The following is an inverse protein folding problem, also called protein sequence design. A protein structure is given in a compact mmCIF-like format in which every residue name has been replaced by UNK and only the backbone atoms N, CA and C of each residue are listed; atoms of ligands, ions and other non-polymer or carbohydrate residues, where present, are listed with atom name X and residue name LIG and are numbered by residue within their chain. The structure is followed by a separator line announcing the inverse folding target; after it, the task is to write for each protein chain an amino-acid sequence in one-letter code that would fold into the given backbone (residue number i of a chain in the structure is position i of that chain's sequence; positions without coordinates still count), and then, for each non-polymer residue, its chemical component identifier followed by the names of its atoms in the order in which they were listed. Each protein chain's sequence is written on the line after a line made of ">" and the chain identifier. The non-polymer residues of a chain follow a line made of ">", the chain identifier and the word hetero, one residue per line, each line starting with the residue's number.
data_IF_814199021320
#
_entry.id   IF_814199021320
#
_cell.length_a   1.000
_cell.length_b   1.000
_cell.length_c   1.000
_cell.angle_alpha   90.00
_cell.angle_beta   90.00
_cell.angle_gamma   90.00
#
_symmetry.space_group_name_H-M   'P 1'
#
loop_
_entity.id
_entity.type
_entity.pdbx_description
1 polymer ?
#
# COMPACT_ATOMS: atom_id res chain seq x y z
N UNK A 1 -17.83 6.92 -23.81
CA UNK A 1 -18.08 5.78 -23.63
C UNK A 1 -16.70 5.50 -22.95
N UNK A 2 -16.30 4.76 -21.97
CA UNK A 2 -15.11 4.45 -21.30
C UNK A 2 -14.17 3.38 -22.64
N UNK A 3 -13.23 3.73 -23.14
CA UNK A 3 -12.43 3.19 -23.82
C UNK A 3 -12.41 1.71 -23.30
N UNK A 4 -11.89 0.31 -23.68
CA UNK A 4 -11.62 -0.53 -23.26
C UNK A 4 -10.25 -1.13 -23.89
N UNK A 5 -9.67 -2.16 -23.76
CA UNK A 5 -8.42 -2.79 -24.13
C UNK A 5 -8.42 -3.10 -25.47
N UNK A 6 -9.97 -3.77 -25.26
CA UNK A 6 -10.23 -4.17 -26.66
C UNK A 6 -10.36 -3.26 -27.94
N UNK A 7 -10.43 -2.21 -28.01
CA UNK A 7 -10.77 -0.85 -28.73
C UNK A 7 -8.87 -0.51 -29.04
N UNK A 8 -8.30 -0.36 -27.76
CA UNK A 8 -7.04 0.04 -27.78
C UNK A 8 -5.92 -0.74 -29.07
N UNK A 9 -6.58 -2.40 -29.10
CA UNK A 9 -6.00 -3.12 -29.50
C UNK A 9 -6.49 -3.07 -31.75
N UNK A 10 -7.92 -2.66 -31.55
CA UNK A 10 -7.98 -2.77 -32.89
C UNK A 10 -7.90 -1.70 -33.12
N UNK A 11 -7.40 0.13 -33.05
CA UNK A 11 -6.62 0.66 -33.34
C UNK A 11 -4.94 1.01 -33.76
N UNK A 12 -4.57 0.21 -32.71
CA UNK A 12 -3.14 -0.52 -33.18
C UNK A 12 -2.72 -1.11 -33.64
N UNK A 13 -4.05 -2.14 -34.39
CA UNK A 13 -4.04 -3.13 -35.13
C UNK A 13 -3.14 -4.70 -34.44
N UNK A 14 -3.05 -4.64 -33.50
CA UNK A 14 -2.55 -6.12 -32.66
C UNK A 14 -3.90 -6.50 -32.15
N UNK A 15 -2.97 -7.93 -31.71
CA UNK A 15 -4.05 -8.61 -30.60
C UNK A 15 -4.51 -8.26 -29.18
N UNK A 16 -5.78 -7.98 -28.68
CA UNK A 16 -5.60 -8.07 -27.08
C UNK A 16 -4.81 -8.27 -26.24
N UNK A 17 -3.86 -9.45 -26.36
CA UNK A 17 -2.95 -10.05 -25.47
C UNK A 17 -1.58 -9.30 -26.05
N UNK A 18 -1.48 -8.46 -27.17
CA UNK A 18 -0.48 -7.99 -27.41
C UNK A 18 0.09 -6.83 -26.68
N UNK A 19 -1.44 -6.10 -26.89
CA UNK A 19 -1.44 -4.66 -25.68
C UNK A 19 -1.54 -4.62 -24.26
N UNK A 20 -1.51 -5.71 -23.82
CA UNK A 20 -1.30 -6.13 -22.42
C UNK A 20 -0.07 -6.81 -22.18
N UNK A 21 0.29 -6.73 -23.08
CA UNK A 21 1.83 -7.77 -22.95
C UNK A 21 2.84 -6.32 -23.31
N UNK A 22 2.29 -5.18 -24.07
CA UNK A 22 2.70 -3.65 -23.98
C UNK A 22 2.82 -2.86 -22.41
N UNK A 23 1.50 -2.78 -22.10
CA UNK A 23 1.26 -2.36 -20.48
C UNK A 23 2.02 -3.09 -19.67
N UNK A 24 2.25 -4.51 -19.83
CA UNK A 24 2.77 -5.12 -18.71
C UNK A 24 4.38 -5.17 -18.71
N UNK A 25 4.91 -4.24 -20.19
CA UNK A 25 6.50 -4.64 -19.54
C UNK A 25 6.63 -6.41 -19.89
N UNK A 26 6.35 -7.07 -20.57
CA UNK A 26 6.06 -8.53 -20.80
C UNK A 26 6.59 -8.81 -22.26
N UNK A 27 7.55 -9.75 -22.26
CA UNK A 27 8.57 -10.38 -23.05
C UNK A 27 9.11 -9.81 -24.32
N UNK A 28 9.72 -10.50 -24.76
CA UNK A 28 10.22 -9.16 -26.03
C UNK A 28 9.08 -8.57 -27.31
N UNK A 29 8.99 -7.09 -27.39
CA UNK A 29 8.31 -6.29 -28.70
C UNK A 29 8.95 -5.72 -29.24
N UNK A 30 8.59 -5.26 -30.48
CA UNK A 30 9.46 -4.41 -31.43
C UNK A 30 9.31 -3.25 -30.58
N UNK A 31 10.09 -2.10 -31.22
CA UNK A 31 9.98 -0.96 -30.61
C UNK A 31 8.67 0.10 -31.52
N UNK A 32 8.20 -0.91 -32.56
CA UNK A 32 7.21 -0.34 -33.45
C UNK A 32 5.70 -0.71 -33.00
N UNK A 33 6.22 -1.82 -31.82
CA UNK A 33 4.68 -2.22 -32.48
C UNK A 33 4.22 -1.92 -30.57
N UNK A 34 5.25 -1.09 -29.48
CA UNK A 34 5.06 -0.60 -28.38
C UNK A 34 4.83 1.16 -29.09
N UNK A 35 5.50 1.46 -30.17
CA UNK A 35 4.48 2.93 -30.37
C UNK A 35 3.54 2.99 -30.94
N UNK A 36 3.11 2.47 -31.76
CA UNK A 36 1.84 1.73 -32.20
C UNK A 36 0.54 1.91 -30.99
N UNK A 37 0.68 1.22 -29.92
CA UNK A 37 0.40 0.79 -28.70
C UNK A 37 -0.18 2.13 -27.73
N UNK A 38 1.18 2.59 -27.74
CA UNK A 38 1.14 4.02 -26.78
C UNK A 38 0.19 5.02 -27.60
N UNK A 39 0.39 4.98 -28.64
CA UNK A 39 -0.63 6.22 -30.01
C UNK A 39 -1.99 5.26 -30.02
N UNK A 40 -2.71 4.84 -29.97
CA UNK A 40 -3.90 4.37 -29.65
C UNK A 40 -4.06 4.12 -28.25
N UNK A 41 -3.38 4.19 -27.53
CA UNK A 41 -3.90 4.36 -25.78
C UNK A 41 -4.08 6.14 -25.48
N UNK A 42 -2.77 6.76 -26.16
CA UNK A 42 -3.23 8.42 -26.11
C UNK A 42 -4.25 8.56 -27.05
N UNK A 43 -4.72 8.44 -28.14
CA UNK A 43 -5.95 8.85 -29.20
C UNK A 43 -7.45 8.26 -28.26
N UNK A 44 -7.65 6.99 -27.78
CA UNK A 44 -8.76 7.08 -27.27
C UNK A 44 -8.32 7.64 -25.49
N UNK A 45 -7.25 8.16 -25.04
CA UNK A 45 -7.64 8.42 -23.56
C UNK A 45 -7.54 6.82 -22.48
N UNK A 46 -7.23 5.88 -23.43
CA UNK A 46 -7.16 4.68 -22.52
C UNK A 46 -6.10 4.64 -21.47
N UNK A 47 -6.65 4.95 -19.98
CA UNK A 47 -6.15 4.30 -19.09
C UNK A 47 -6.15 2.94 -18.40
N UNK A 48 -4.87 2.26 -18.27
CA UNK A 48 -5.09 1.03 -17.94
C UNK A 48 -5.69 1.09 -16.65
N UNK A 49 -7.14 0.21 -16.56
CA UNK A 49 -7.34 -0.15 -15.22
C UNK A 49 -6.83 -1.22 -14.26
N UNK A 50 -6.55 -0.46 -13.07
CA UNK A 50 -5.47 -1.49 -12.04
C UNK A 50 -6.72 -2.21 -11.00
N UNK A 51 -8.34 -2.14 -11.30
CA UNK A 51 -8.82 -2.82 -10.71
C UNK A 51 -9.28 -4.06 -11.76
N UNK A 52 -8.98 -4.06 -12.89
CA UNK A 52 -9.19 -4.85 -13.96
C UNK A 52 -8.13 -5.93 -14.27
N UNK A 53 -7.01 -5.32 -13.68
CA UNK A 53 -5.46 -6.11 -13.27
C UNK A 53 -5.61 -7.27 -11.95
N UNK A 54 -5.98 -7.00 -10.83
CA UNK A 54 -5.77 -7.18 -10.04
C UNK A 54 -7.33 -8.32 -9.93
N UNK A 55 -8.25 -8.30 -10.70
CA UNK A 55 -9.32 -9.06 -11.02
C UNK A 55 -8.66 -10.44 -11.69
N UNK A 56 -8.05 -10.13 -12.07
CA UNK A 56 -6.54 -11.41 -12.81
C UNK A 56 -5.53 -11.79 -11.76
N UNK A 57 -5.83 -11.44 -10.81
CA UNK A 57 -4.66 -12.00 -10.00
C UNK A 57 -3.28 -11.29 -10.36
N UNK A 58 -3.04 -10.53 -11.06
CA UNK A 58 -2.01 -9.06 -10.61
C UNK A 58 -1.78 -8.23 -9.60
N UNK A 59 -0.63 -7.60 -9.28
CA UNK A 59 -0.64 -6.36 -8.11
C UNK A 59 -1.53 -5.63 -8.76
N UNK A 60 -1.91 -4.66 -7.78
CA UNK A 60 -3.08 -3.54 -7.75
C UNK A 60 -1.92 -2.33 -8.17
N UNK A 61 -1.04 -2.39 -7.70
CA UNK A 61 0.06 -1.43 -6.88
C UNK A 61 -0.11 -0.41 -6.28
N UNK A 62 -1.23 -1.39 -5.09
CA UNK A 62 -1.87 -0.17 -3.81
C UNK A 62 -1.46 -0.45 -2.87
N UNK A 63 -1.43 0.36 -1.64
CA UNK A 63 -0.91 -0.40 -0.31
C UNK A 63 -1.94 0.46 0.55
N UNK A 64 -2.54 -0.16 1.79
CA UNK A 64 -3.20 0.67 2.76
C UNK A 64 -2.06 0.53 3.84
N UNK A 65 -2.32 2.03 4.13
CA UNK A 65 -1.63 2.94 5.76
C UNK A 65 -2.79 3.14 6.36
N UNK A 66 -2.95 2.12 7.75
CA UNK A 66 -4.22 2.34 8.31
C UNK A 66 -3.56 2.91 9.68
N UNK A 67 -3.71 4.22 10.30
CA UNK A 67 -2.80 5.03 11.48
C UNK A 67 -4.00 5.98 12.03
N UNK A 68 -3.94 5.68 13.76
CA UNK A 68 -5.23 5.82 14.48
C UNK A 68 -5.28 7.83 14.59
N UNK A 69 -4.16 8.64 13.90
CA UNK A 69 -4.11 10.12 13.62
C UNK A 69 -3.40 10.33 12.68
N UNK A 70 -4.13 10.48 11.69
CA UNK A 70 -2.91 11.46 10.71
C UNK A 70 -2.81 12.58 10.76
N UNK A 71 -3.47 13.48 11.91
CA UNK A 71 -3.02 14.81 12.00
C UNK A 71 -1.82 14.83 13.15
N UNK A 72 -1.52 13.93 13.47
CA UNK A 72 -0.39 13.67 14.68
C UNK A 72 0.98 13.81 14.31
N UNK A 73 1.82 14.48 14.52
CA UNK A 73 3.17 15.11 13.99
C UNK A 73 4.16 13.77 13.48
N UNK A 74 4.13 12.54 14.51
CA UNK A 74 4.89 11.68 14.30
C UNK A 74 4.39 10.99 13.01
N UNK A 75 2.92 10.54 13.50
CA UNK A 75 2.30 9.58 12.09
C UNK A 75 2.26 10.31 10.84
N UNK A 76 2.02 11.89 11.05
CA UNK A 76 2.31 12.59 9.57
C UNK A 76 3.05 12.48 9.01
N UNK A 77 4.73 12.24 9.62
CA UNK A 77 6.29 12.45 8.77
C UNK A 77 6.07 10.60 8.79
N UNK A 78 5.54 10.21 9.75
CA UNK A 78 5.94 8.32 9.22
C UNK A 78 4.97 7.98 7.90
N UNK A 79 4.08 8.80 7.61
CA UNK A 79 3.07 8.24 6.28
C UNK A 79 3.54 9.18 4.85
N UNK A 80 4.49 10.20 5.34
CA UNK A 80 5.25 10.84 4.36
C UNK A 80 5.95 10.00 3.77
N UNK A 81 7.25 9.51 4.53
CA UNK A 81 8.17 8.85 4.17
C UNK A 81 7.74 7.38 3.99
N UNK A 82 6.70 7.23 4.13
CA UNK A 82 6.09 5.44 3.90
C UNK A 82 5.16 5.77 1.95
N UNK A 83 4.86 6.94 2.28
CA UNK A 83 4.43 7.07 0.41
C UNK A 83 5.45 7.13 -0.50
N UNK A 84 6.46 7.93 -0.33
CA UNK A 84 7.13 8.30 -0.38
C UNK A 84 8.08 7.32 -1.21
N UNK A 85 8.84 6.30 -0.11
CA UNK A 85 9.55 4.85 -0.77
C UNK A 85 8.60 3.90 -1.36
N UNK A 86 7.46 4.19 -1.36
CA UNK A 86 6.43 3.35 -1.97
C UNK A 86 6.08 3.90 -3.01
N UNK A 87 5.85 5.06 -3.22
CA UNK A 87 5.65 5.44 -4.66
C UNK A 87 6.75 5.28 -5.71
N UNK A 88 8.74 5.52 -4.99
CA UNK A 88 9.46 5.08 -6.06
C UNK A 88 9.36 3.74 -6.24
N UNK A 89 8.76 2.73 -5.68
CA UNK A 89 8.79 1.36 -6.34
C UNK A 89 7.12 1.07 -6.75
N UNK A 90 6.78 2.52 -7.74
CA UNK A 90 5.27 2.48 -8.32
C UNK A 90 4.55 2.05 -7.79
N UNK A 91 4.06 1.88 -6.22
CA UNK A 91 3.08 1.73 -5.50
C UNK A 91 2.19 3.24 -5.25
N UNK A 92 1.05 3.15 -5.55
CA UNK A 92 0.13 4.11 -4.72
C UNK A 92 -0.36 3.72 -3.24
N UNK A 93 -0.67 4.66 -2.59
CA UNK A 93 -1.14 4.65 -1.23
C UNK A 93 -2.83 5.03 -0.97
N UNK A 94 -3.54 4.58 0.14
CA UNK A 94 -4.93 4.89 0.66
C UNK A 94 -4.58 5.01 2.05
N UNK A 95 -4.85 6.11 2.35
CA UNK A 95 -4.50 6.58 3.83
C UNK A 95 -5.69 6.72 4.50
N UNK A 96 -5.49 5.60 5.43
CA UNK A 96 -7.32 5.16 6.45
C UNK A 96 -6.78 5.89 7.66
N UNK A 97 -7.78 6.78 8.32
CA UNK A 97 -7.84 7.56 10.27
C UNK A 97 -8.80 6.83 10.60
N UNK A 98 -8.08 6.02 11.63
CA UNK A 98 -9.14 5.42 12.28
C UNK A 98 -9.66 5.73 13.55
N UNK A 99 -8.75 7.03 13.95
CA UNK A 99 -9.28 7.64 15.12
C UNK A 99 -9.49 7.29 16.36
N UNK A 100 -8.47 6.15 16.33
CA UNK A 100 -8.84 4.94 17.54
C UNK A 100 -9.75 4.67 17.72
N UNK A 101 -10.95 4.35 16.48
CA UNK A 101 -12.11 3.38 16.54
C UNK A 101 -12.24 2.18 16.01
N UNK A 102 -12.82 1.02 16.83
CA UNK A 102 -12.37 -0.29 16.59
C UNK A 102 -13.22 -0.20 15.32
N UNK A 103 -14.38 0.18 15.42
CA UNK A 103 -15.19 -0.12 14.17
C UNK A 103 -14.48 0.34 13.00
N UNK A 104 -14.27 1.67 12.67
CA UNK A 104 -13.75 1.87 11.74
C UNK A 104 -12.27 1.57 10.71
N UNK A 105 -11.73 1.51 11.93
CA UNK A 105 -10.09 0.01 11.79
C UNK A 105 -10.77 -1.17 11.00
N UNK A 106 -11.25 -1.90 11.90
CA UNK A 106 -12.32 -2.96 11.11
C UNK A 106 -12.97 -2.78 9.58
N UNK A 107 -13.55 -2.04 9.26
CA UNK A 107 -13.92 -1.47 8.41
C UNK A 107 -12.93 -1.05 7.20
N UNK A 108 -11.39 -0.62 7.39
CA UNK A 108 -10.64 -0.82 6.81
C UNK A 108 -10.12 -1.80 6.34
N UNK A 109 -9.93 -2.54 7.11
CA UNK A 109 -8.92 -3.17 7.35
C UNK A 109 -10.17 -4.70 6.10
N UNK A 110 -10.89 -3.92 6.00
CA UNK A 110 -11.97 -4.71 4.69
C UNK A 110 -11.61 -4.51 3.27
N UNK A 111 -11.00 -3.26 3.79
CA UNK A 111 -10.32 -2.49 1.61
C UNK A 111 -9.85 -3.79 0.53
N UNK A 112 -9.30 -4.43 1.58
CA UNK A 112 -8.79 -5.32 0.62
C UNK A 112 -9.90 -5.76 -0.32
N UNK A 113 -10.56 -6.46 0.37
CA UNK A 113 -11.75 -6.83 -0.77
C UNK A 113 -12.45 -6.18 -1.46
N UNK A 114 -12.74 -4.96 -1.34
CA UNK A 114 -13.55 -3.58 -2.19
C UNK A 114 -12.16 -3.21 -3.09
N UNK A 115 -11.34 -2.78 -2.93
CA UNK A 115 -10.24 -1.98 -3.31
C UNK A 115 -9.25 -2.77 -3.92
N UNK A 116 -8.91 -3.85 -3.43
CA UNK A 116 -7.65 -5.52 -3.89
C UNK A 116 -6.32 -4.81 -3.48
N UNK A 117 -6.29 -4.11 -2.63
CA UNK A 117 -4.56 -3.86 -2.13
C UNK A 117 -3.65 -4.74 -1.76
N UNK A 118 -2.35 -4.54 -2.31
CA UNK A 118 -1.55 -5.60 -2.41
C UNK A 118 -1.16 -6.06 -0.75
N UNK A 119 -1.58 -5.04 0.18
CA UNK A 119 -0.73 -5.29 1.49
C UNK A 119 -0.89 -3.89 2.39
N UNK A 120 -0.77 -3.98 3.83
CA UNK A 120 -1.45 -3.20 4.60
C UNK A 120 0.15 -2.84 5.44
N UNK A 121 -0.12 -1.52 6.12
CA UNK A 121 0.69 -1.30 6.75
C UNK A 121 -0.02 -0.23 7.51
N UNK A 122 -0.05 -1.38 9.12
CA UNK A 122 -1.12 -0.70 10.13
C UNK A 122 -0.13 -0.17 11.71
N UNK A 123 -0.62 1.18 11.59
CA UNK A 123 -0.14 1.86 13.27
C UNK A 123 -1.22 1.56 14.34
N UNK A 124 -2.38 1.03 13.93
CA UNK A 124 -3.37 0.86 14.39
C UNK A 124 -3.71 -0.16 15.48
N UNK A 125 -4.36 0.13 16.21
CA UNK A 125 -4.31 -1.81 17.52
C UNK A 125 -5.43 -1.35 18.22
N UNK A 126 -6.42 -0.94 17.74
CA UNK A 126 -8.02 -1.12 18.05
C UNK A 126 -8.67 -2.20 18.77
N UNK A 127 -8.50 -3.11 17.43
CA UNK A 127 -9.20 -4.44 17.53
C UNK A 127 -8.39 -5.62 18.29
N UNK A 128 -9.25 -7.00 18.77
CA UNK A 128 -8.56 -8.58 18.87
C UNK A 128 -7.82 -8.45 18.07
N UNK A 129 -7.12 -9.88 18.40
CA UNK A 129 -5.97 -10.73 17.87
C UNK A 129 -7.00 -11.38 16.46
N UNK A 130 -8.08 -12.13 16.98
CA UNK A 130 -9.01 -12.47 15.67
C UNK A 130 -9.62 -11.98 14.84
N UNK A 131 -9.45 -10.51 14.65
CA UNK A 131 -9.96 -9.62 13.90
C UNK A 131 -9.03 -9.35 12.70
N UNK A 132 -7.57 -9.46 13.17
CA UNK A 132 -6.48 -9.36 12.36
C UNK A 132 -6.20 -10.65 11.72
N UNK A 133 -6.72 -12.01 12.27
CA UNK A 133 -5.54 -12.95 11.62
C UNK A 133 -6.72 -13.26 10.79
N UNK A 134 -7.92 -12.72 10.55
CA UNK A 134 -8.96 -12.87 9.36
C UNK A 134 -8.42 -11.81 8.14
N UNK A 135 -7.81 -11.60 8.14
CA UNK A 135 -7.67 -10.23 6.81
C UNK A 135 -6.28 -11.20 5.95
N UNK A 136 -6.86 -11.49 4.92
CA UNK A 136 -6.36 -12.62 3.83
C UNK A 136 -4.97 -11.46 3.30
N UNK A 137 -5.46 -10.05 3.58
CA UNK A 137 -3.87 -9.43 2.55
C UNK A 137 -2.62 -9.66 3.55
N UNK A 138 -1.70 -9.52 3.03
CA UNK A 138 0.29 -8.96 3.94
C UNK A 138 -0.61 -8.11 4.72
N UNK A 139 0.14 -8.30 6.07
CA UNK A 139 -0.38 -7.38 6.65
C UNK A 139 1.49 -6.92 7.41
N UNK A 140 1.62 -5.33 7.64
CA UNK A 140 3.18 -5.10 8.38
C UNK A 140 2.39 -4.51 9.63
N UNK A 141 2.34 -4.50 10.67
CA UNK A 141 2.63 -4.08 12.12
C UNK A 141 3.58 -2.84 12.05
N UNK A 142 3.08 -1.51 12.77
CA UNK A 142 3.89 -0.78 13.15
C UNK A 142 4.45 -0.59 14.65
N UNK A 143 5.14 -0.38 15.52
CA UNK A 143 5.28 -0.44 16.46
C UNK A 143 4.15 -1.24 17.45
N UNK A 144 3.39 -2.02 17.21
CA UNK A 144 2.56 -2.87 17.92
C UNK A 144 2.43 -3.98 17.87
N UNK A 145 2.71 -5.36 18.37
CA UNK A 145 1.98 -6.50 17.76
C UNK A 145 0.62 -6.80 17.53
N UNK A 146 -0.09 -6.96 16.81
CA UNK A 146 -1.41 -7.40 16.18
C UNK A 146 -1.58 -8.48 16.56
N UNK A 147 -0.98 -9.48 16.12
CA UNK A 147 -0.61 -10.90 16.02
C UNK A 147 0.89 -11.62 16.31
N UNK A 148 0.55 -12.94 16.75
CA UNK A 148 2.01 -13.62 16.20
C UNK A 148 2.43 -13.94 14.91
N UNK A 149 1.35 -14.03 13.73
CA UNK A 149 1.52 -14.08 12.46
C UNK A 149 1.91 -13.07 12.00
N UNK A 150 1.84 -11.55 12.02
CA UNK A 150 1.82 -10.49 11.51
C UNK A 150 3.53 -9.80 12.01
N UNK A 151 4.11 -9.69 10.79
CA UNK A 151 5.55 -9.25 11.20
C UNK A 151 4.98 -8.27 12.13
N UNK A 152 6.02 -6.87 12.61
CA UNK A 152 6.10 -6.11 13.62
C UNK A 152 7.29 -5.27 13.23
N UNK A 153 7.34 -4.05 12.78
CA UNK A 153 8.40 -3.26 12.59
C UNK A 153 8.54 -2.02 13.82
N UNK A 154 9.20 -1.95 14.57
CA UNK A 154 9.51 -1.59 15.75
C UNK A 154 10.83 -0.67 16.09
N UNK A 155 10.91 0.15 17.20
CA UNK A 155 12.14 0.37 17.98
C UNK A 155 12.84 -0.56 18.93
N UNK A 156 13.49 -0.56 19.40
CA UNK A 156 14.18 -1.06 20.54
C UNK A 156 13.37 -0.13 21.88
N UNK A 157 12.63 -0.01 21.74
CA UNK A 157 11.78 0.62 23.23
C UNK A 157 12.58 0.61 24.74
N UNK A 158 13.09 -0.97 24.64
CA UNK A 158 13.74 -1.23 26.10
C UNK A 158 14.77 -0.50 25.92
N UNK A 159 15.79 -0.97 25.55
CA UNK A 159 17.37 -0.14 25.04
C UNK A 159 17.39 1.65 24.90
N UNK A 160 16.12 2.16 24.40
CA UNK A 160 15.90 3.18 24.58
C UNK A 160 15.40 4.15 25.42
N UNK A 161 14.60 2.81 26.83
CA UNK A 161 14.31 3.31 28.04
C UNK A 161 15.62 3.66 28.99
N UNK A 162 16.44 2.62 28.84
CA UNK A 162 17.24 2.33 29.11
C UNK A 162 18.58 3.48 29.20
N UNK A 163 19.15 3.94 27.84
CA UNK A 163 19.67 5.27 28.13
C UNK A 163 18.94 6.28 28.19
N UNK A 164 17.55 6.71 28.16
CA UNK A 164 17.11 7.45 28.97
C UNK A 164 17.11 8.12 30.73
N UNK A 165 17.06 6.31 30.96
CA UNK A 165 17.29 6.14 32.89
C UNK A 165 18.68 6.53 32.87
N UNK A 166 19.46 6.21 32.25
CA UNK A 166 21.07 6.23 32.59
C UNK A 166 21.54 7.71 32.49
N UNK A 167 20.98 8.69 31.42
CA UNK A 167 21.17 9.72 30.63
C UNK A 167 20.81 10.54 32.19
N UNK A 168 19.40 10.17 32.68
CA UNK A 168 18.91 11.18 34.00
C UNK A 168 19.57 11.34 35.06
N UNK A 169 19.97 9.83 35.30
CA UNK A 169 21.28 9.62 36.26
C UNK A 169 22.29 9.89 36.21
N UNK A 170 23.12 10.34 34.84
CA UNK A 170 24.27 10.79 34.92
C UNK A 170 24.02 12.93 34.98
N UNK A 171 22.71 13.17 34.80
CA UNK A 171 22.36 14.50 34.25
C UNK A 171 22.53 14.98 36.09
N UNK A 172 21.99 13.85 37.47
CA UNK A 172 22.28 14.56 38.66
C UNK A 172 20.78 14.11 39.66
N UNK A 173 19.63 13.28 38.61
CA UNK A 173 18.68 13.40 38.97
C UNK A 173 18.78 12.22 39.86
N UNK A 174 17.89 12.46 41.18
CA UNK A 174 17.76 11.98 41.94
C UNK A 174 16.13 11.34 42.14
N UNK A 175 15.42 11.48 41.73
CA UNK A 175 14.11 10.79 41.40
C UNK A 175 13.37 10.71 40.12
N UNK A 176 13.61 9.86 39.79
CA UNK A 176 13.50 8.96 38.59
C UNK A 176 11.99 7.90 38.33
#
# INVERSE_FOLDING_TARGET
>A
MVAKLTDVAKIAGVSPTTVSRVINKKGYLSEKTITKVNEAMRELGYKPNNLARSLQGKSAKLIGLIFPNISHIFYAELIDKLEHELFKRGYKTIICNSEHNSSKEKEYLEIREANQVDGIISGSHNLGISDYDRVTAPIISFDRNLSPSIPVVSSDNYAGGVLAAETLVKSGAQNI
#
